data_IF_045824212213
#
_entry.id   IF_045824212213
#
_cell.length_a   1.000
_cell.length_b   1.000
_cell.length_c   1.000
_cell.angle_alpha   90.00
_cell.angle_beta   90.00
_cell.angle_gamma   90.00
#
_symmetry.space_group_name_H-M   'P 1'
#
loop_
_entity.id
_entity.type
_entity.pdbx_description
1 polymer ?
#
# COMPACT_ATOMS: atom_id res chain seq x y z
N UNK A 1 -28.25 2.55 34.55
CA UNK A 1 -27.14 3.20 34.47
C UNK A 1 -26.54 3.44 32.69
N UNK A 2 -27.04 5.25 32.55
CA UNK A 2 -26.97 5.72 31.18
C UNK A 2 -26.05 6.53 31.16
N UNK A 3 -25.01 5.55 29.42
CA UNK A 3 -23.67 6.62 28.81
C UNK A 3 -24.49 7.53 28.34
N UNK A 4 -24.86 8.80 28.78
CA UNK A 4 -24.73 10.08 28.05
C UNK A 4 -23.60 10.70 28.37
N UNK A 5 -23.65 11.49 27.24
CA UNK A 5 -22.36 12.63 27.25
C UNK A 5 -21.07 12.71 27.79
N UNK A 6 -19.95 12.36 27.01
CA UNK A 6 -19.17 13.19 26.88
C UNK A 6 -18.74 13.80 26.16
N UNK A 7 -18.38 15.28 26.05
CA UNK A 7 -18.68 16.26 25.42
C UNK A 7 -17.80 16.10 24.01
N UNK A 8 -18.35 15.58 23.04
CA UNK A 8 -17.82 16.94 21.56
C UNK A 8 -18.67 18.39 21.95
N UNK A 9 -17.76 19.00 22.25
CA UNK A 9 -17.54 20.57 21.62
C UNK A 9 -17.57 20.19 19.89
N UNK A 10 -18.66 20.99 19.28
CA UNK A 10 -18.63 21.22 18.56
C UNK A 10 -17.64 22.69 18.41
N UNK A 11 -16.40 22.72 17.91
CA UNK A 11 -15.81 23.78 17.85
C UNK A 11 -16.19 24.18 16.16
N UNK A 12 -17.27 25.18 16.24
CA UNK A 12 -18.16 25.38 15.36
C UNK A 12 -17.24 26.68 14.39
N UNK A 13 -15.37 26.63 14.92
CA UNK A 13 -14.97 27.77 14.33
C UNK A 13 -14.12 27.08 13.11
N UNK A 14 -13.60 26.13 13.15
CA UNK A 14 -12.99 25.21 12.10
C UNK A 14 -13.60 24.71 11.31
N UNK A 15 -13.80 25.53 9.71
CA UNK A 15 -14.00 25.12 8.81
C UNK A 15 -13.32 23.71 8.08
N UNK A 16 -14.33 22.72 8.02
CA UNK A 16 -13.78 21.35 7.72
C UNK A 16 -13.03 21.44 6.35
N UNK A 17 -11.51 21.05 6.83
CA UNK A 17 -10.91 20.79 5.58
C UNK A 17 -10.74 19.40 4.29
N UNK A 18 -11.96 18.93 4.48
CA UNK A 18 -12.26 17.73 3.88
C UNK A 18 -13.08 18.20 2.49
N UNK A 19 -12.13 17.10 1.30
CA UNK A 19 -12.54 17.50 0.01
C UNK A 19 -14.09 17.24 -0.39
N UNK A 20 -14.55 18.07 -1.60
CA UNK A 20 -15.68 16.87 -2.27
C UNK A 20 -15.98 15.88 -1.80
N UNK A 21 -17.07 15.18 -1.75
CA UNK A 21 -16.96 13.94 -1.78
C UNK A 21 -16.75 12.90 -3.61
N UNK A 22 -16.24 12.04 -3.53
CA UNK A 22 -16.21 11.44 -4.51
C UNK A 22 -17.49 10.83 -5.36
N UNK A 23 -17.30 11.40 -6.46
CA UNK A 23 -18.81 10.80 -7.48
C UNK A 23 -17.79 9.39 -8.61
N UNK A 24 -17.06 9.79 -9.04
CA UNK A 24 -16.52 8.73 -9.75
C UNK A 24 -15.14 8.63 -9.57
N UNK A 25 -14.41 7.76 -10.24
CA UNK A 25 -12.97 6.93 -10.19
C UNK A 25 -11.68 8.24 -9.72
N UNK A 26 -12.19 9.29 -10.55
CA UNK A 26 -10.88 10.48 -10.88
C UNK A 26 -10.86 11.60 -9.70
N UNK A 27 -12.28 11.59 -8.69
CA UNK A 27 -12.26 12.35 -8.31
C UNK A 27 -11.34 11.32 -6.66
N UNK A 28 -11.19 10.51 -6.66
CA UNK A 28 -10.75 10.03 -5.26
C UNK A 28 -8.97 10.20 -5.80
N UNK A 29 -8.53 10.39 -6.31
CA UNK A 29 -7.09 10.81 -6.70
C UNK A 29 -7.25 12.59 -6.33
N UNK A 30 -7.83 13.27 -6.79
CA UNK A 30 -8.48 14.42 -6.91
C UNK A 30 -8.46 15.24 -5.12
N UNK A 31 -8.94 13.76 -4.52
CA UNK A 31 -9.82 13.85 -2.66
C UNK A 31 -8.22 13.78 -2.25
N UNK A 32 -7.22 12.75 -2.49
CA UNK A 32 -6.18 12.26 -2.37
C UNK A 32 -5.21 14.02 -2.07
N UNK A 33 -5.39 14.26 -3.11
CA UNK A 33 -4.47 15.87 -3.45
C UNK A 33 -4.75 16.69 -2.69
N UNK A 34 -6.27 17.13 -2.61
CA UNK A 34 -6.89 18.14 -1.56
C UNK A 34 -6.59 18.04 -0.24
N UNK A 35 -6.81 16.81 -0.47
CA UNK A 35 -7.13 16.04 1.14
C UNK A 35 -5.62 16.34 2.04
N UNK A 36 -4.68 16.73 1.05
CA UNK A 36 -2.66 16.73 2.03
C UNK A 36 -2.60 17.88 1.48
N UNK A 37 -3.03 18.48 0.51
CA UNK A 37 -2.77 20.10 0.42
C UNK A 37 -3.94 21.19 1.60
N UNK A 38 -4.39 20.67 2.12
CA UNK A 38 -5.67 21.48 3.28
C UNK A 38 -5.31 20.80 4.17
N UNK A 39 -4.55 19.44 4.83
CA UNK A 39 -4.10 18.78 5.98
C UNK A 39 -5.13 18.21 6.94
N UNK A 40 -5.98 18.00 5.83
CA UNK A 40 -7.40 17.00 5.69
C UNK A 40 -6.46 15.07 6.30
N UNK A 41 -5.81 15.22 5.10
CA UNK A 41 -4.94 13.65 5.43
C UNK A 41 -3.94 14.13 5.81
N UNK A 42 -3.44 13.34 7.02
CA UNK A 42 -2.20 13.49 7.76
C UNK A 42 -0.86 13.10 6.73
N UNK A 43 0.09 13.85 6.78
CA UNK A 43 1.61 13.75 6.74
C UNK A 43 2.57 13.63 7.39
N UNK A 44 3.78 13.36 7.12
CA UNK A 44 5.08 13.09 8.13
C UNK A 44 5.36 14.55 7.92
N UNK A 45 5.43 15.05 8.95
CA UNK A 45 6.44 16.40 9.17
C UNK A 45 7.69 16.57 9.18
N UNK A 46 8.16 17.51 9.07
CA UNK A 46 9.94 17.20 9.72
C UNK A 46 10.29 17.24 10.68
N UNK A 47 9.41 17.31 11.75
CA UNK A 47 9.38 17.30 13.50
C UNK A 47 9.71 15.59 13.00
N UNK A 48 8.73 15.27 12.90
CA UNK A 48 8.66 13.28 12.49
C UNK A 48 10.42 12.72 12.01
N UNK A 49 10.84 13.32 11.44
CA UNK A 49 12.02 12.83 10.70
C UNK A 49 13.35 12.93 11.05
N UNK A 50 13.42 14.04 12.08
CA UNK A 50 14.56 14.92 12.60
C UNK A 50 14.75 14.88 14.02
N UNK A 51 15.99 14.04 14.55
CA UNK A 51 17.20 13.70 13.54
C UNK A 51 17.36 12.13 13.09
N UNK A 52 17.78 11.58 12.31
CA UNK A 52 17.79 10.63 11.83
C UNK A 52 18.22 9.82 12.42
N UNK A 53 19.11 9.34 13.60
CA UNK A 53 19.74 9.03 14.52
C UNK A 53 18.47 8.25 15.49
N UNK A 54 17.17 9.22 15.60
CA UNK A 54 16.48 8.43 16.26
C UNK A 54 15.03 8.03 15.66
N UNK A 55 15.58 7.51 14.39
CA UNK A 55 14.47 6.76 14.04
C UNK A 55 14.21 5.39 14.66
N UNK A 56 13.12 4.87 14.39
CA UNK A 56 12.10 4.25 15.06
C UNK A 56 11.08 3.44 14.63
N UNK A 57 10.38 2.39 14.59
CA UNK A 57 9.58 1.45 14.55
C UNK A 57 8.46 1.67 15.23
N UNK A 58 7.34 1.84 14.85
CA UNK A 58 6.05 1.90 16.09
C UNK A 58 6.01 0.65 16.69
N UNK A 59 5.79 0.71 18.01
CA UNK A 59 5.82 -0.73 18.79
C UNK A 59 4.33 -1.81 18.78
N UNK A 60 3.89 -1.03 17.71
CA UNK A 60 2.78 -2.01 17.17
C UNK A 60 2.71 -2.84 15.51
N UNK A 61 3.85 -2.29 15.05
CA UNK A 61 3.87 -2.89 13.45
C UNK A 61 5.46 -3.94 13.86
N UNK A 62 5.11 -4.80 13.31
CA UNK A 62 5.42 -6.42 13.91
C UNK A 62 7.26 -6.01 12.76
N UNK A 63 8.33 -6.57 13.36
CA UNK A 63 9.61 -6.66 12.79
C UNK A 63 9.78 -7.62 12.06
N UNK A 64 8.92 -7.55 10.91
CA UNK A 64 8.86 -8.19 9.56
C UNK A 64 8.68 -7.66 8.66
N UNK A 65 9.74 -8.20 7.65
CA UNK A 65 9.81 -7.41 6.26
C UNK A 65 9.23 -8.89 4.94
N UNK A 66 8.24 -8.03 4.38
CA UNK A 66 7.56 -9.26 3.42
C UNK A 66 7.87 -8.79 2.04
N UNK A 67 8.66 -9.58 1.16
CA UNK A 67 9.10 -9.62 -0.47
C UNK A 67 8.45 -10.40 -0.72
N UNK A 68 8.05 -10.20 -2.07
CA UNK A 68 7.48 -11.02 -3.27
C UNK A 68 7.96 -11.17 -4.92
N UNK A 69 8.68 -12.75 -4.99
CA UNK A 69 8.93 -12.99 -6.34
C UNK A 69 8.57 -14.23 -6.52
N UNK A 70 7.75 -14.09 -8.27
CA UNK A 70 6.64 -15.05 -8.71
C UNK A 70 7.22 -16.54 -8.48
N UNK A 71 8.67 -17.01 -8.54
CA UNK A 71 9.16 -18.06 -8.80
C UNK A 71 10.11 -18.53 -7.58
N UNK A 72 10.48 -19.99 -7.58
CA UNK A 72 11.49 -20.48 -6.13
C UNK A 72 12.94 -19.71 -6.81
N UNK A 73 12.97 -19.53 -8.28
CA UNK A 73 13.98 -19.51 -8.63
C UNK A 73 14.78 -17.98 -8.53
N UNK A 74 15.09 -17.43 -8.10
CA UNK A 74 16.10 -16.04 -8.53
C UNK A 74 16.88 -15.75 -9.39
N UNK A 75 17.09 -14.71 -10.58
CA UNK A 75 17.90 -14.22 -10.81
C UNK A 75 19.14 -13.24 -9.42
N UNK A 76 20.23 -13.40 -10.19
CA UNK A 76 21.14 -12.86 -9.11
C UNK A 76 21.23 -11.69 -8.85
N UNK A 77 20.64 -10.26 -10.09
CA UNK A 77 20.59 -9.26 -9.33
C UNK A 77 19.37 -9.02 -8.75
N UNK A 78 18.41 -10.06 -8.21
CA UNK A 78 16.98 -9.98 -7.29
C UNK A 78 17.80 -10.49 -6.43
N UNK A 79 18.47 -11.57 -6.22
CA UNK A 79 19.02 -12.26 -4.98
C UNK A 79 19.98 -11.48 -4.63
N UNK A 80 20.73 -10.06 -5.13
CA UNK A 80 21.53 -9.22 -4.45
C UNK A 80 20.95 -7.85 -3.68
N UNK A 81 19.66 -7.94 -4.50
CA UNK A 81 18.95 -6.51 -4.08
C UNK A 81 18.34 -6.96 -2.60
N UNK A 82 17.57 -8.20 -2.46
CA UNK A 82 17.24 -9.19 -1.11
C UNK A 82 18.27 -8.43 -0.07
N UNK A 83 19.42 -9.31 -0.19
CA UNK A 83 20.31 -9.50 0.53
C UNK A 83 20.76 -8.13 1.23
N UNK A 84 20.65 -7.30 0.62
CA UNK A 84 21.11 -5.94 0.88
C UNK A 84 20.18 -5.33 1.94
N UNK A 85 18.60 -5.48 1.48
CA UNK A 85 17.00 -5.44 2.27
C UNK A 85 17.52 -6.20 3.54
N UNK A 86 17.94 -7.26 3.58
CA UNK A 86 18.48 -8.02 5.20
C UNK A 86 19.74 -7.45 6.09
N UNK A 87 20.64 -7.38 5.12
CA UNK A 87 22.05 -6.45 5.95
C UNK A 87 21.49 -4.99 6.31
N UNK A 88 21.14 -4.34 5.92
CA UNK A 88 20.24 -3.02 6.15
C UNK A 88 19.25 -2.98 7.71
N UNK A 89 18.58 -4.21 7.69
CA UNK A 89 17.80 -4.49 8.97
C UNK A 89 17.83 -5.72 9.49
N UNK A 90 18.87 -6.02 10.32
CA UNK A 90 19.34 -7.18 10.72
C UNK A 90 18.56 -7.85 12.12
N UNK A 91 17.81 -6.81 12.29
CA UNK A 91 16.62 -7.10 13.67
C UNK A 91 15.30 -7.17 12.56
N UNK A 92 15.03 -7.49 11.63
CA UNK A 92 13.73 -8.10 11.15
C UNK A 92 13.75 -9.18 10.46
N UNK A 93 12.78 -10.49 10.72
CA UNK A 93 12.76 -11.70 10.09
C UNK A 93 12.07 -11.15 8.60
N UNK A 94 13.10 -11.28 7.59
CA UNK A 94 12.84 -11.52 6.06
C UNK A 94 11.76 -12.77 5.81
N UNK A 95 10.65 -11.97 4.86
CA UNK A 95 10.28 -13.38 4.73
C UNK A 95 9.92 -13.20 3.41
N UNK A 96 10.36 -13.70 2.01
CA UNK A 96 10.29 -13.77 0.55
C UNK A 96 9.23 -15.30 0.10
N UNK A 97 8.30 -14.56 -0.43
CA UNK A 97 7.36 -15.45 -0.65
C UNK A 97 7.09 -15.71 -2.65
N UNK A 98 6.80 -16.65 -3.34
CA UNK A 98 6.60 -16.93 -4.46
C UNK A 98 4.38 -16.98 -4.78
N UNK A 99 4.77 -18.04 -6.07
CA UNK A 99 3.23 -18.16 -6.74
C UNK A 99 2.66 -19.36 -5.50
N UNK A 100 3.18 -20.30 -5.48
CA UNK A 100 2.96 -21.81 -5.08
C UNK A 100 2.41 -21.09 -3.50
N UNK A 101 3.82 -20.32 -2.63
CA UNK A 101 3.11 -20.19 -1.16
C UNK A 101 2.32 -18.90 -1.27
N UNK A 102 2.04 -18.12 -2.28
CA UNK A 102 1.13 -16.92 -1.91
C UNK A 102 -0.43 -17.57 -2.36
N UNK A 103 -0.13 -18.70 -3.07
CA UNK A 103 -1.73 -19.45 -3.28
C UNK A 103 -2.19 -20.14 -1.84
N UNK A 104 -1.29 -20.61 -1.77
CA UNK A 104 -1.54 -21.55 -0.18
C UNK A 104 -2.10 -20.37 0.92
N UNK A 105 -1.08 -19.63 0.90
CA UNK A 105 -1.47 -18.71 2.31
C UNK A 105 -2.76 -18.08 1.83
N UNK A 106 -3.24 -17.42 0.33
CA UNK A 106 -4.48 -17.32 0.36
C UNK A 106 -5.40 -17.83 0.92
N UNK A 107 -5.38 -19.12 -0.16
CA UNK A 107 -6.58 -20.25 0.71
C UNK A 107 -6.58 -20.51 2.12
N UNK A 108 -5.39 -20.35 2.77
CA UNK A 108 -5.83 -20.77 4.51
C UNK A 108 -6.03 -19.75 5.26
N UNK A 109 -6.13 -18.72 4.84
CA UNK A 109 -6.40 -17.30 5.70
C UNK A 109 -7.81 -16.81 5.01
N UNK A 110 -7.91 -16.45 3.25
CA UNK A 110 -9.16 -16.09 2.56
C UNK A 110 -9.97 -17.15 2.19
N UNK A 111 -9.56 -18.60 1.54
CA UNK A 111 -10.38 -19.55 1.55
C UNK A 111 -10.45 -19.45 -0.48
N UNK A 112 -11.04 -20.45 -0.99
CA UNK A 112 -11.03 -20.72 -2.11
C UNK A 112 -10.99 -19.36 -3.45
N UNK A 113 -12.23 -18.69 -2.95
CA UNK A 113 -12.78 -17.18 -3.89
C UNK A 113 -11.20 -16.19 -3.76
N UNK A 114 -11.04 -16.22 -2.95
CA UNK A 114 -9.39 -15.19 -2.97
C UNK A 114 -8.10 -16.03 -3.77
N UNK A 115 -8.34 -17.39 -3.90
CA UNK A 115 -7.67 -18.06 -4.85
C UNK A 115 -8.04 -18.08 -6.04
N UNK A 116 -9.00 -17.93 -6.29
CA UNK A 116 -9.80 -17.91 -7.99
C UNK A 116 -9.38 -16.25 -8.08
N UNK A 117 -9.40 -15.13 -7.33
CA UNK A 117 -8.94 -13.92 -7.80
C UNK A 117 -7.49 -13.80 -8.00
N UNK A 118 -6.84 -14.97 -7.59
CA UNK A 118 -4.82 -14.75 -7.92
C UNK A 118 -5.03 -14.93 -8.98
N UNK A 119 -5.57 -16.27 -9.13
CA UNK A 119 -5.52 -16.95 -10.30
C UNK A 119 -5.98 -16.17 -11.57
N UNK A 120 -7.04 -15.15 -11.57
CA UNK A 120 -6.94 -14.43 -12.92
C UNK A 120 -5.86 -13.49 -12.58
N UNK A 121 -5.60 -13.40 -11.71
CA UNK A 121 -4.08 -12.40 -12.32
C UNK A 121 -2.99 -12.84 -13.46
N UNK A 122 -2.94 -12.24 -14.27
CA UNK A 122 -2.71 -12.66 -15.70
C UNK A 122 -0.77 -12.53 -15.50
N UNK A 123 -0.59 -11.59 -14.39
CA UNK A 123 0.76 -10.91 -14.26
C UNK A 123 1.40 -10.93 -13.07
N UNK A 124 2.51 -11.64 -12.66
CA UNK A 124 3.20 -11.43 -11.50
C UNK A 124 2.92 -10.05 -10.98
N UNK A 125 3.11 -9.01 -11.24
CA UNK A 125 2.45 -7.57 -10.83
C UNK A 125 1.49 -7.64 -10.32
N UNK A 126 0.57 -8.33 -11.06
CA UNK A 126 -0.98 -8.36 -10.20
C UNK A 126 -1.35 -9.17 -9.05
N UNK A 127 -0.17 -10.41 -9.17
CA UNK A 127 -0.67 -11.17 -8.55
C UNK A 127 0.27 -10.85 -6.77
N UNK A 128 1.74 -10.27 -7.06
CA UNK A 128 2.61 -9.36 -6.03
C UNK A 128 1.36 -8.28 -5.05
N UNK A 129 0.45 -7.17 -6.07
CA UNK A 129 -0.29 -6.18 -5.81
C UNK A 129 -1.46 -7.09 -4.37
N UNK A 130 -1.94 -8.15 -5.02
CA UNK A 130 -3.30 -8.93 -4.32
C UNK A 130 -2.25 -9.25 -2.91
N UNK A 131 -1.25 -10.32 -3.19
CA UNK A 131 -0.67 -10.99 -1.74
C UNK A 131 -0.05 -9.72 -0.99
N UNK A 132 0.51 -8.92 -1.59
CA UNK A 132 1.24 -7.69 -0.41
C UNK A 132 0.39 -7.69 0.29
N UNK A 133 -1.17 -6.94 0.06
CA UNK A 133 -1.70 -6.41 0.46
C UNK A 133 -2.97 -7.53 2.16
N UNK A 134 -3.17 -8.73 1.24
CA UNK A 134 -3.54 -9.63 2.43
C UNK A 134 -2.53 -10.12 3.16
N UNK A 135 -1.14 -10.62 2.81
CA UNK A 135 0.33 -10.77 3.39
C UNK A 135 0.31 -9.53 4.92
N UNK A 136 -0.29 -8.21 4.27
CA UNK A 136 -0.17 -6.74 5.19
C UNK A 136 -1.46 -6.81 6.49
N UNK A 137 -2.57 -7.35 5.74
CA UNK A 137 -3.48 -7.98 6.87
C UNK A 137 -3.42 -8.90 7.85
N UNK A 138 -2.90 -10.03 7.38
CA UNK A 138 -2.87 -10.62 8.18
C UNK A 138 -1.18 -10.78 9.38
N UNK A 139 -0.63 -10.37 8.97
CA UNK A 139 0.86 -10.17 9.33
C UNK A 139 0.95 -9.01 10.04
N UNK A 140 0.95 -7.92 8.87
CA UNK A 140 1.85 -6.37 9.28
C UNK A 140 3.24 -6.67 8.95
N UNK A 141 3.52 -5.88 9.49
CA UNK A 141 5.04 -5.57 8.99
C UNK A 141 5.58 -4.43 8.28
N UNK A 142 6.21 -4.86 7.68
CA UNK A 142 6.91 -3.81 6.38
C UNK A 142 6.28 -4.88 5.12
N UNK A 143 5.85 -4.23 4.02
CA UNK A 143 6.38 -4.45 2.87
C UNK A 143 7.00 -3.97 1.24
N UNK A 144 8.28 -4.55 1.13
CA UNK A 144 9.04 -3.43 -0.06
C UNK A 144 9.39 -4.33 -1.11
N UNK A 145 9.06 -3.58 -2.28
CA UNK A 145 9.20 -4.53 -3.44
C UNK A 145 10.96 -4.63 -3.83
N UNK A 146 11.25 -6.29 -4.56
CA UNK A 146 11.90 -6.47 -4.55
C UNK A 146 13.04 -5.51 -5.54
N UNK A 147 12.79 -4.38 -6.38
CA UNK A 147 13.58 -3.70 -7.48
C UNK A 147 14.25 -3.03 -6.52
N UNK A 148 14.69 -2.60 -5.21
CA UNK A 148 15.26 -1.73 -4.29
C UNK A 148 16.66 -1.97 -4.58
N UNK A 149 17.52 -0.53 -4.28
CA UNK A 149 18.61 -0.44 -3.74
C UNK A 149 19.25 0.17 -2.68
N UNK A 150 18.84 -0.44 -1.21
CA UNK A 150 18.83 -0.50 -0.19
C UNK A 150 20.17 -0.27 0.33
N UNK A 151 20.32 1.00 1.33
CA UNK A 151 21.45 1.73 1.82
C UNK A 151 21.52 2.15 3.05
N UNK A 152 19.98 2.18 3.40
CA UNK A 152 19.76 2.62 4.88
C UNK A 152 18.97 1.83 5.27
N UNK A 153 18.21 1.22 6.69
CA UNK A 153 17.82 0.91 7.37
C UNK A 153 15.89 1.64 7.23
N UNK A 154 15.09 1.15 6.99
CA UNK A 154 14.07 1.23 6.29
C UNK A 154 12.97 2.19 7.86
N UNK A 155 12.97 2.23 9.05
CA UNK A 155 12.52 3.34 9.97
C UNK A 155 12.96 4.55 9.52
N UNK A 156 14.63 4.40 8.75
CA UNK A 156 15.12 6.08 8.53
C UNK A 156 13.49 6.76 7.43
N UNK A 157 12.86 5.96 6.92
CA UNK A 157 11.53 6.77 5.83
C UNK A 157 10.67 6.84 6.88
N UNK A 158 10.32 6.89 8.35
CA UNK A 158 9.39 7.69 8.97
C UNK A 158 10.04 8.37 10.05
N UNK A 159 11.42 8.21 10.33
CA UNK A 159 11.96 8.63 10.90
C UNK A 159 11.00 8.17 12.65
N UNK A 160 11.01 8.97 13.39
CA UNK A 160 9.91 8.96 15.01
C UNK A 160 8.55 8.92 15.15
N UNK A 161 8.19 9.26 13.76
CA UNK A 161 6.16 9.12 13.57
C UNK A 161 5.97 8.29 13.89
N UNK A 162 4.56 8.84 14.97
CA UNK A 162 3.94 7.79 16.14
C UNK A 162 2.61 7.45 14.86
N UNK A 163 2.19 5.99 14.34
CA UNK A 163 1.23 5.46 13.35
C UNK A 163 0.95 4.48 13.66
N UNK A 164 -0.15 3.62 13.19
CA UNK A 164 -0.49 2.40 13.03
C UNK A 164 -0.42 1.82 11.36
N UNK A 165 -0.48 3.19 10.16
CA UNK A 165 -0.75 2.00 9.08
C UNK A 165 0.02 3.86 8.53
N UNK A 166 1.38 3.16 7.54
CA UNK A 166 1.96 4.34 6.99
C UNK A 166 1.94 3.60 5.75
N UNK A 167 1.91 4.74 4.74
CA UNK A 167 1.60 4.78 3.01
C UNK A 167 2.63 5.93 2.54
N UNK A 168 3.34 5.32 1.40
CA UNK A 168 3.99 6.75 0.24
C UNK A 168 2.96 7.12 -0.71
N UNK A 169 2.73 8.08 -0.69
CA UNK A 169 2.17 9.26 -1.85
C UNK A 169 2.61 9.59 -3.15
N UNK A 170 2.57 9.78 -4.56
CA UNK A 170 3.94 10.52 -5.23
C UNK A 170 2.42 11.07 -5.89
N UNK A 171 3.40 12.15 -6.22
CA UNK A 171 2.87 13.78 -6.92
C UNK A 171 2.85 13.15 -8.19
N UNK A 172 1.88 13.34 -9.08
CA UNK A 172 1.89 12.80 -10.46
C UNK A 172 0.35 13.55 -11.29
N UNK A 173 0.75 12.69 -12.54
CA UNK A 173 -0.66 13.14 -13.10
C UNK A 173 -1.75 11.98 -13.04
N UNK A 174 -2.29 11.52 -12.90
CA UNK A 174 -2.72 11.76 -11.07
C UNK A 174 -1.67 11.58 -10.18
N UNK A 175 -2.10 12.36 -8.68
CA UNK A 175 -1.70 11.86 -7.79
C UNK A 175 -1.73 10.64 -7.20
N UNK A 176 -1.24 9.80 -6.22
CA UNK A 176 -1.95 8.36 -5.94
C UNK A 176 -1.09 7.71 -4.46
N UNK A 177 -1.31 7.43 -4.16
CA UNK A 177 -1.11 6.42 -3.28
C UNK A 177 -0.60 5.14 -3.54
N UNK A 178 0.84 4.92 -3.29
CA UNK A 178 1.87 3.74 -3.97
C UNK A 178 1.88 2.34 -2.58
N UNK A 179 1.95 1.26 -3.54
CA UNK A 179 2.10 0.04 -2.80
C UNK A 179 2.91 -0.53 -2.94
N UNK A 180 3.79 0.09 -3.17
CA UNK A 180 5.21 -0.57 -3.39
C UNK A 180 6.40 -0.64 -2.24
N UNK A 181 5.64 -0.13 -0.93
CA UNK A 181 6.11 0.16 0.26
C UNK A 181 4.78 0.45 1.28
N UNK A 182 4.58 -0.52 2.02
CA UNK A 182 3.23 -0.67 3.01
C UNK A 182 4.00 -0.54 4.47
N UNK A 183 3.82 -0.01 5.58
CA UNK A 183 4.37 -0.29 6.75
C UNK A 183 2.83 -0.31 7.47
N UNK A 184 2.60 -1.38 8.35
CA UNK A 184 1.12 -1.49 9.19
C UNK A 184 0.92 -2.42 9.97
N UNK A 185 0.26 -2.02 10.73
CA UNK A 185 0.25 -3.05 12.12
C UNK A 185 -0.65 -4.16 11.60
N UNK A 186 -0.88 -5.51 12.14
CA UNK A 186 -1.65 -6.44 11.45
C UNK A 186 -3.54 -5.89 11.51
N UNK A 187 -4.38 -6.17 10.55
CA UNK A 187 -5.89 -6.08 10.71
C UNK A 187 -5.55 -4.78 10.57
N UNK A 188 -5.12 -3.96 9.99
CA UNK A 188 -5.10 -2.25 9.72
C UNK A 188 -6.47 -1.53 8.63
N UNK A 189 -7.61 -1.22 8.74
CA UNK A 189 -8.70 -1.23 8.51
C UNK A 189 -8.49 -0.41 7.22
N UNK A 190 -7.61 0.50 6.87
CA UNK A 190 -7.31 1.09 5.53
C UNK A 190 -6.81 -0.34 4.45
N UNK A 191 -5.96 -1.07 5.13
CA UNK A 191 -5.75 -2.45 4.16
C UNK A 191 -6.66 -3.37 4.10
N UNK A 192 -7.59 -3.52 4.76
CA UNK A 192 -8.64 -4.33 4.65
C UNK A 192 -9.49 -3.59 3.28
N UNK A 193 -9.69 -2.26 3.55
CA UNK A 193 -10.71 -1.46 2.67
C UNK A 193 -9.79 -1.47 1.15
N UNK A 194 -8.35 -1.46 1.20
CA UNK A 194 -7.68 -1.69 -0.34
C UNK A 194 -8.60 -2.96 -0.49
N UNK A 195 -8.09 -4.22 0.44
CA UNK A 195 -8.18 -5.56 -0.22
C UNK A 195 -9.88 -5.56 -0.58
N UNK A 196 -10.74 -5.05 -0.21
CA UNK A 196 -12.08 -5.26 -1.02
C UNK A 196 -12.41 -4.49 -2.16
N UNK A 197 -11.05 -2.95 -2.30
CA UNK A 197 -11.26 -2.36 -3.56
C UNK A 197 -10.38 -3.72 -4.67
N UNK A 198 -9.35 -3.94 -4.15
CA UNK A 198 -8.82 -5.10 -5.12
C UNK A 198 -9.67 -6.52 -5.39
N UNK A 199 -10.35 -6.56 -4.42
CA UNK A 199 -11.37 -7.81 -5.10
C UNK A 199 -12.50 -7.77 -5.77
N UNK A 200 -13.24 -6.53 -5.57
CA UNK A 200 -13.80 -5.66 -6.31
C UNK A 200 -13.55 -5.56 -7.62
N UNK A 201 -12.05 -4.97 -8.15
CA UNK A 201 -12.09 -4.51 -9.53
C UNK A 201 -11.48 -6.06 -10.12
N UNK A 202 -10.82 -6.56 -9.41
CA UNK A 202 -10.68 -8.27 -9.89
C UNK A 202 -11.74 -9.14 -10.50
N UNK A 203 -12.70 -8.82 -9.55
CA UNK A 203 -14.41 -9.89 -10.08
C UNK A 203 -14.39 -8.93 -10.92
N UNK A 204 -14.61 -7.69 -11.30
CA UNK A 204 -15.15 -6.64 -12.65
C UNK A 204 -14.28 -6.89 -13.69
N UNK A 205 -12.85 -7.43 -13.79
CA UNK A 205 -12.27 -8.00 -15.02
C UNK A 205 -12.75 -9.29 -14.72
N UNK A 206 -12.89 -10.23 -13.98
CA UNK A 206 -13.19 -11.91 -14.63
C UNK A 206 -14.54 -11.79 -15.15
N UNK A 207 -15.05 -10.67 -14.53
CA UNK A 207 -16.72 -10.80 -15.79
C UNK A 207 -16.82 -10.16 -16.55
N UNK A 208 -15.55 -8.99 -16.88
CA UNK A 208 -15.84 -8.18 -17.91
C UNK A 208 -14.12 -8.15 -18.39
N UNK A 209 -13.80 -8.61 -19.35
CA UNK A 209 -12.25 -8.35 -19.90
C UNK A 209 -12.02 -7.31 -20.52
N UNK A 210 -13.13 -6.59 -20.89
CA UNK A 210 -12.90 -5.01 -21.28
C UNK A 210 -12.85 -4.18 -20.36
N UNK A 211 -12.85 -4.55 -19.00
CA UNK A 211 -12.58 -3.83 -17.71
C UNK A 211 -11.39 -3.59 -17.50
N UNK A 212 -10.94 -4.10 -17.76
CA UNK A 212 -9.06 -3.62 -17.62
C UNK A 212 -8.47 -2.73 -18.49
N UNK A 213 -8.12 -1.68 -17.56
CA UNK A 213 -7.38 -0.80 -18.46
C UNK A 213 -6.17 -1.41 -18.05
N UNK A 214 -5.24 -1.22 -17.11
CA UNK A 214 -3.37 -1.56 -17.07
C UNK A 214 -3.57 -2.02 -15.58
N UNK A 215 -2.58 -2.59 -15.33
CA UNK A 215 -1.91 -3.34 -14.04
C UNK A 215 -1.96 -1.92 -12.93
N UNK A 216 -1.34 -0.85 -12.77
CA UNK A 216 -1.40 0.02 -12.15
C UNK A 216 -2.53 0.87 -11.71
N UNK A 217 -3.54 0.65 -12.52
CA UNK A 217 -5.19 1.38 -12.41
C UNK A 217 -6.22 0.02 -11.58
N UNK A 218 -6.03 -1.09 -11.87
CA UNK A 218 -6.90 -2.45 -11.50
C UNK A 218 -6.48 -2.96 -10.33
N UNK A 219 -5.00 -3.24 -10.18
CA UNK A 219 -4.21 -3.98 -8.93
C UNK A 219 -3.46 -3.04 -8.18
N UNK A 220 -2.26 -1.95 -8.82
CA UNK A 220 -1.72 -1.21 -8.12
C UNK A 220 -2.14 0.12 -7.37
N UNK A 221 -1.27 0.80 -7.64
CA UNK A 221 -1.42 2.40 -6.74
C UNK A 221 -2.81 2.86 -7.01
N UNK A 222 -3.97 2.75 -8.15
CA UNK A 222 -4.36 3.57 -8.56
C UNK A 222 -5.83 2.86 -7.90
N UNK A 223 -6.13 1.29 -7.36
CA UNK A 223 -6.73 1.05 -6.63
C UNK A 223 -6.50 0.81 -4.98
N UNK A 224 -5.64 0.87 -4.86
CA UNK A 224 -4.96 1.40 -3.27
C UNK A 224 -5.34 2.95 -3.23
N UNK A 225 -4.89 3.72 -4.42
CA UNK A 225 -5.73 5.36 -3.64
C UNK A 225 -6.80 4.91 -3.97
N UNK A 226 -8.04 4.40 -4.51
CA UNK A 226 -9.28 4.50 -4.75
C UNK A 226 -10.01 3.65 -2.79
N UNK A 227 -9.15 2.22 -2.83
CA UNK A 227 -9.18 1.83 -1.53
C UNK A 227 -9.50 2.90 -0.50
N UNK A 228 -8.14 3.08 -0.11
CA UNK A 228 -7.58 3.80 0.64
C UNK A 228 -8.81 5.17 1.33
N UNK A 229 -8.55 5.88 0.19
CA UNK A 229 -9.86 7.25 0.18
C UNK A 229 -11.22 7.13 0.30
N UNK A 230 -11.60 5.76 0.02
CA UNK A 230 -13.16 5.52 0.07
C UNK A 230 -13.32 5.19 1.91
N UNK A 231 -12.36 4.65 1.92
CA UNK A 231 -12.37 4.08 3.34
C UNK A 231 -12.22 5.65 4.33
N UNK A 232 -11.54 6.44 4.13
CA UNK A 232 -11.30 7.94 4.75
C UNK A 232 -12.45 8.27 4.74
N UNK A 233 -13.20 8.94 3.74
CA UNK A 233 -14.49 9.34 3.62
C UNK A 233 -15.79 8.17 4.12
N UNK A 234 -15.85 7.15 4.35
CA UNK A 234 -16.79 6.11 5.13
C UNK A 234 -16.14 6.85 6.23
N UNK A 235 -15.28 6.24 7.06
CA UNK A 235 -15.08 6.34 8.93
C UNK A 235 -14.95 8.04 9.16
N UNK A 236 -14.96 9.07 8.61
CA UNK A 236 -14.60 10.52 8.42
C UNK A 236 -15.74 10.87 8.40
N UNK A 237 -16.62 11.78 10.03
CA UNK A 237 -17.83 12.77 9.85
C UNK A 237 -17.69 13.66 8.83
N UNK A 238 -18.42 14.37 8.42
CA UNK A 238 -18.33 15.24 7.43
C UNK A 238 -17.93 16.69 8.04
N UNK A 239 -18.45 16.63 9.26
CA UNK A 239 -17.46 17.80 10.34
C UNK A 239 -16.31 17.98 11.10
N UNK A 240 -15.76 16.72 10.48
CA UNK A 240 -14.13 16.60 10.82
C UNK A 240 -12.99 17.41 10.15
N UNK A 241 -12.18 17.96 11.45
CA UNK A 241 -11.18 19.24 10.37
C UNK A 241 -10.28 18.15 9.94
N UNK A 242 -9.87 16.56 10.66
CA UNK A 242 -9.13 15.81 9.78
C UNK A 242 -9.92 14.61 9.44
N UNK A 243 -8.75 13.53 8.99
CA UNK A 243 -9.40 12.15 9.23
C UNK A 243 -9.33 11.05 10.03
N UNK A 244 -10.31 10.77 10.74
CA UNK A 244 -10.61 9.68 11.84
C UNK A 244 -9.91 8.17 10.84
N UNK A 245 -8.79 7.83 11.11
CA UNK A 245 -7.96 6.90 9.69
C UNK A 245 -7.18 5.93 10.61
N UNK A 246 -7.60 5.56 11.86
CA UNK A 246 -7.07 4.87 13.17
C UNK A 246 -5.60 5.23 13.27
N UNK A 247 -4.89 6.05 13.15
CA UNK A 247 -3.42 6.32 13.21
C UNK A 247 -2.67 5.92 11.60
N UNK A 248 -3.57 6.01 10.56
CA UNK A 248 -3.46 6.21 9.27
C UNK A 248 -2.32 7.52 9.13
N UNK A 249 -1.09 7.19 7.99
CA UNK A 249 -0.34 8.46 7.75
C UNK A 249 0.06 8.21 6.35
N UNK A 250 0.52 9.52 6.09
CA UNK A 250 0.72 9.26 4.55
C UNK A 250 2.50 9.77 4.68
N UNK A 251 3.81 9.79 4.09
CA UNK A 251 4.81 10.17 3.86
C UNK A 251 4.83 10.28 1.88
N UNK A 252 5.53 11.90 2.08
CA UNK A 252 6.08 11.73 0.24
C UNK A 252 6.94 10.95 0.10
N UNK A 253 6.47 10.13 -1.54
CA UNK A 253 7.65 9.30 -1.93
C UNK A 253 9.05 9.57 -1.94
N UNK A 254 9.42 10.96 -1.89
CA UNK A 254 10.90 11.17 -1.44
C UNK A 254 11.48 10.53 -0.20
N UNK A 255 10.68 10.45 0.79
CA UNK A 255 11.35 9.86 1.76
C UNK A 255 11.56 8.20 1.55
N UNK A 256 11.37 7.85 0.98
CA UNK A 256 11.89 6.26 0.32
C UNK A 256 13.50 6.28 -0.06
N UNK A 257 13.68 7.82 -0.37
CA UNK A 257 15.19 8.17 -0.61
C UNK A 257 16.37 8.05 0.40
N UNK A 258 15.50 7.99 1.85
CA UNK A 258 16.56 7.97 3.14
C UNK A 258 16.71 6.75 3.21
N UNK A 259 16.06 5.65 2.99
CA UNK A 259 16.68 4.37 2.99
C UNK A 259 16.77 3.49 1.31
N UNK A 260 15.88 4.11 0.55
CA UNK A 260 16.54 3.00 -0.97
C UNK A 260 16.48 3.82 -1.64
N UNK A 261 16.84 3.71 -3.35
CA UNK A 261 16.66 4.28 -4.59
C UNK A 261 16.25 2.47 -5.32
N UNK A 262 16.05 3.18 -6.54
CA UNK A 262 15.56 2.20 -7.60
C UNK A 262 16.00 1.36 -8.57
N UNK A 263 16.49 0.66 -8.46
CA UNK A 263 17.44 -0.69 -9.38
C UNK A 263 16.91 -0.97 -10.73
N UNK A 264 17.15 -0.65 -11.82
CA UNK A 264 16.64 -1.41 -12.85
C UNK A 264 17.20 -2.51 -13.60
N UNK A 265 16.88 -3.34 -12.17
CA UNK A 265 17.07 -5.29 -12.68
C UNK A 265 16.21 -5.72 -13.67
N UNK A 266 17.27 -6.67 -14.22
CA UNK A 266 17.36 -7.34 -15.99
C UNK A 266 15.96 -7.65 -16.42
N UNK A 267 15.01 -8.20 -15.41
CA UNK A 267 13.89 -8.62 -16.18
C UNK A 267 12.65 -7.35 -16.39
N UNK A 268 13.20 -6.01 -16.11
CA UNK A 268 12.41 -4.96 -16.37
C UNK A 268 12.25 -4.79 -17.83
N UNK A 269 13.30 -5.14 -18.62
CA UNK A 269 13.55 -4.98 -20.06
C UNK A 269 12.15 -5.99 -20.84
N UNK A 270 11.99 -7.27 -20.31
CA UNK A 270 11.14 -8.12 -20.90
C UNK A 270 9.54 -7.13 -20.35
N UNK A 271 8.35 -8.36 -21.05
CA UNK A 271 6.98 -7.75 -21.06
C UNK A 271 6.50 -8.57 -19.86
N UNK A 272 6.99 -9.63 -19.71
CA UNK A 272 7.19 -10.62 -18.47
C UNK A 272 7.01 -10.05 -17.23
N UNK A 273 8.28 -9.17 -17.04
CA UNK A 273 9.07 -8.42 -15.81
C UNK A 273 8.23 -6.88 -15.66
N UNK A 274 8.03 -6.47 -17.03
CA UNK A 274 7.86 -4.95 -16.58
C UNK A 274 6.01 -4.71 -16.97
N UNK A 275 5.31 -4.32 -15.72
CA UNK A 275 3.94 -4.25 -15.47
C UNK A 275 3.29 -3.43 -17.04
N UNK A 276 3.91 -2.59 -17.19
CA UNK A 276 3.72 -1.36 -18.05
C UNK A 276 3.63 -1.60 -19.38
N UNK A 277 4.33 -2.75 -19.72
CA UNK A 277 4.42 -3.86 -21.44
C UNK A 277 3.43 -4.56 -21.44
N UNK A 278 3.21 -5.08 -20.05
CA UNK A 278 2.01 -6.14 -19.78
C UNK A 278 0.72 -6.03 -20.43
N UNK A 279 0.17 -6.74 -21.34
CA UNK A 279 -1.00 -7.14 -22.06
C UNK A 279 -2.15 -8.34 -21.09
N UNK A 280 -3.32 -8.35 -21.46
CA UNK A 280 -3.88 -9.09 -21.51
C UNK A 280 -4.13 -10.42 -22.21
N UNK A 281 -3.94 -11.91 -22.06
CA UNK A 281 -3.86 -12.68 -22.93
C UNK A 281 -5.50 -12.63 -23.74
N UNK A 282 -5.06 -12.23 -25.25
CA UNK A 282 -6.33 -12.60 -25.83
C UNK A 282 -7.20 -13.90 -25.51
N UNK A 283 -8.41 -13.18 -24.70
CA UNK A 283 -9.53 -14.08 -24.53
C UNK A 283 -10.34 -14.65 -25.68
N UNK A 284 -9.89 -15.64 -26.68
CA UNK A 284 -10.64 -16.34 -27.52
C UNK A 284 -11.88 -16.18 -27.40
N UNK A 285 -12.79 -15.55 -28.15
CA UNK A 285 -14.48 -15.03 -27.82
C UNK A 285 -15.16 -16.71 -28.16
#
# INVERSE_FOLDING_TARGET
MSYKTIFMMKDVSAQSKRPKPPHGKMDFFRCLQEGIESSWIPTLTQEDIDPPEQSILPPTIPKRISQYWHSETLPDDVACSIEKVKNNNPDFDLVLTHDESARAFLHTHFGQDMVALFDVCFHPAMRSDLWRMCDMYVHGGIYVDVDISMHAPLAHITGHASYECFLLYAMGRPWCIENGLIISRKKHPVIEAIIHALCESLTRYKNNPNSFENIWVNTGPGITTIGAIKYLFEVTPQWAPRVCGDGFLLGHHSRAGASYGHDELAYKVSAEGNWRKARPPHRRA
#
